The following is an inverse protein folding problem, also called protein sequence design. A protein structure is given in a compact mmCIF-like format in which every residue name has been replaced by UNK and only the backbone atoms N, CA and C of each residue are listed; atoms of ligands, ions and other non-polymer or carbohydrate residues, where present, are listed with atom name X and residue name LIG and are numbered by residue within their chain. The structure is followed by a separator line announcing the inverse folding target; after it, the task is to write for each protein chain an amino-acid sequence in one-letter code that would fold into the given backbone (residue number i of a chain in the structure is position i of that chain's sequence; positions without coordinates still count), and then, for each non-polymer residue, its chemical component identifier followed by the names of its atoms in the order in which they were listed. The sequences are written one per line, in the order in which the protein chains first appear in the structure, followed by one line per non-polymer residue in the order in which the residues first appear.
data_IF_145950252975
#
_entry.id   IF_145950252975
#
_cell.length_a   1.000
_cell.length_b   1.000
_cell.length_c   1.000
_cell.angle_alpha   90.00
_cell.angle_beta   90.00
_cell.angle_gamma   90.00
#
_symmetry.space_group_name_H-M   'P 1'
#
loop_
_entity.id
_entity.type
_entity.pdbx_description
1 polymer ?
#
# COMPACT_ATOMS: atom_id res chain seq x y z
N UNK A 1 -4.08 3.19 -14.05
CA UNK A 1 -2.62 4.09 -14.13
C UNK A 1 -1.54 2.53 -13.80
N UNK A 2 -0.89 2.57 -14.95
CA UNK A 2 0.04 1.87 -14.27
C UNK A 2 1.43 1.66 -13.74
N UNK A 3 2.10 0.94 -13.21
CA UNK A 3 3.20 1.56 -11.88
C UNK A 3 2.81 1.50 -10.67
N UNK A 4 1.62 1.37 -10.19
CA UNK A 4 1.12 1.92 -9.08
C UNK A 4 2.01 0.75 -8.37
N UNK A 5 1.37 -0.62 -8.33
CA UNK A 5 2.18 -2.03 -7.74
C UNK A 5 3.68 -1.83 -7.82
N UNK A 6 4.47 -1.24 -8.75
CA UNK A 6 6.01 -1.15 -8.71
C UNK A 6 5.94 -0.04 -7.76
N UNK A 7 5.54 1.36 -7.42
CA UNK A 7 5.94 2.47 -6.85
C UNK A 7 5.37 2.26 -5.13
N UNK A 8 4.48 1.20 -4.91
CA UNK A 8 3.89 0.96 -3.74
C UNK A 8 5.34 -0.38 -3.34
N UNK A 9 5.96 -1.04 -3.95
CA UNK A 9 6.95 -2.44 -3.52
C UNK A 9 8.10 -1.20 -3.45
N UNK A 10 8.66 -0.17 -3.89
CA UNK A 10 9.56 0.15 -4.20
C UNK A 10 9.64 1.51 -2.55
N UNK A 11 8.48 2.21 -2.67
CA UNK A 11 8.45 2.62 -1.66
C UNK A 11 8.51 1.86 -0.10
N UNK A 12 8.01 0.72 0.30
CA UNK A 12 8.19 0.01 1.27
C UNK A 12 9.50 -0.53 1.24
N UNK A 13 10.30 -1.03 0.65
CA UNK A 13 11.12 -1.79 0.35
C UNK A 13 12.57 -0.71 0.99
N UNK A 14 12.50 0.60 0.51
CA UNK A 14 13.30 1.33 0.56
C UNK A 14 13.58 1.78 1.91
N UNK A 15 12.10 1.46 2.91
CA UNK A 15 11.97 1.54 3.99
C UNK A 15 12.08 0.64 4.55
N UNK A 16 12.64 -0.75 4.22
CA UNK A 16 12.86 -2.08 4.92
C UNK A 16 11.82 -2.93 5.25
N UNK A 17 9.91 -2.38 4.38
CA UNK A 17 9.33 -3.25 5.03
C UNK A 17 8.86 -4.30 4.00
N UNK A 18 9.02 -5.57 4.20
CA UNK A 18 8.78 -6.49 3.62
C UNK A 18 7.51 -6.87 3.38
N UNK A 19 6.47 -7.35 1.79
CA UNK A 19 5.58 -7.40 1.56
C UNK A 19 5.15 -8.77 1.53
N UNK A 20 4.18 -9.53 2.53
CA UNK A 20 3.75 -11.17 2.72
C UNK A 20 3.07 -11.25 1.67
N UNK A 21 2.07 -10.30 1.23
CA UNK A 21 0.77 -10.30 0.50
C UNK A 21 0.23 -9.13 -0.47
N UNK A 22 0.07 -9.07 -1.83
CA UNK A 22 -0.05 -8.05 -2.42
C UNK A 22 -1.31 -8.15 -2.72
N UNK A 23 -3.27 -7.75 -2.65
CA UNK A 23 -4.28 -7.71 -3.12
C UNK A 23 -4.64 -6.48 -3.86
N UNK A 24 -5.60 -6.76 -4.65
CA UNK A 24 -5.30 -5.74 -5.25
C UNK A 24 -7.21 -5.85 -6.12
N UNK A 25 -8.27 -5.33 -5.54
CA UNK A 25 -9.50 -5.05 -6.02
C UNK A 25 -9.63 -4.03 -7.13
N UNK A 26 -10.28 -3.92 -8.10
CA UNK A 26 -10.71 -3.32 -8.74
C UNK A 26 -12.61 -3.16 -9.08
N UNK A 27 -13.19 -1.99 -9.27
CA UNK A 27 -14.54 -2.03 -9.21
C UNK A 27 -14.56 -2.58 -11.29
N UNK A 28 -13.45 -1.70 -11.87
CA UNK A 28 -14.02 -2.26 -13.33
C UNK A 28 -12.63 -1.76 -13.77
N UNK A 29 -11.91 -2.13 -14.88
CA UNK A 29 -11.17 -1.72 -15.67
C UNK A 29 -10.90 0.07 -15.64
N UNK A 30 -9.89 0.45 -15.88
CA UNK A 30 -9.59 1.94 -15.21
C UNK A 30 -10.44 2.58 -14.19
N UNK A 31 -11.01 1.43 -13.50
CA UNK A 31 -11.63 1.88 -12.25
C UNK A 31 -11.39 2.76 -10.92
N UNK A 32 -12.07 2.99 -9.80
CA UNK A 32 -11.52 2.83 -8.69
C UNK A 32 -11.00 1.74 -8.08
N UNK A 33 -9.43 1.55 -7.09
CA UNK A 33 -9.19 0.28 -6.46
C UNK A 33 -8.79 0.29 -5.21
N UNK A 34 -9.07 -0.41 -4.61
CA UNK A 34 -8.27 -1.01 -3.27
C UNK A 34 -7.27 -2.03 -3.10
N UNK A 35 -6.14 -1.86 -2.76
CA UNK A 35 -5.37 -2.46 -2.46
C UNK A 35 -4.71 -2.95 -0.68
N UNK A 36 -4.92 -4.12 -0.94
CA UNK A 36 -4.75 -4.39 0.81
C UNK A 36 -2.77 -5.55 0.77
N UNK A 37 -2.16 -4.62 1.48
CA UNK A 37 -1.01 -5.10 1.85
C UNK A 37 -1.11 -5.86 3.21
N UNK A 38 -0.49 -7.03 2.99
CA UNK A 38 0.02 -7.83 4.31
C UNK A 38 1.36 -7.35 4.82
N UNK A 39 1.91 -6.79 5.55
CA UNK A 39 3.54 -6.41 5.56
C UNK A 39 3.92 -7.07 6.90
N UNK A 40 5.46 -7.66 6.53
CA UNK A 40 5.82 -7.81 8.37
C UNK A 40 6.11 -6.97 9.52
N UNK A 41 6.73 -5.33 9.12
CA UNK A 41 6.94 -4.97 9.90
C UNK A 41 5.70 -3.58 10.05
N UNK A 42 5.66 -2.79 11.09
CA UNK A 42 5.31 -1.62 11.20
C UNK A 42 5.73 -0.68 10.15
N UNK A 43 4.72 -0.20 9.49
CA UNK A 43 4.81 0.94 8.74
C UNK A 43 4.61 2.25 9.08
N UNK A 44 5.98 2.53 9.15
CA UNK A 44 5.60 4.09 9.59
C UNK A 44 5.24 5.68 9.10
N UNK A 45 4.67 6.26 9.89
CA UNK A 45 4.38 7.74 9.48
C UNK A 45 4.73 7.88 8.36
N UNK A 46 6.44 8.17 8.05
CA UNK A 46 6.76 8.77 7.27
C UNK A 46 6.85 8.48 5.65
N UNK A 47 6.27 6.67 5.81
CA UNK A 47 6.18 5.86 4.60
C UNK A 47 4.98 5.93 4.32
N UNK A 48 3.91 6.12 5.20
CA UNK A 48 2.43 6.37 4.62
C UNK A 48 2.50 7.89 3.78
N UNK A 49 3.16 8.31 4.24
CA UNK A 49 3.30 9.84 4.04
C UNK A 49 3.57 9.95 2.44
N UNK A 50 5.34 9.05 2.19
CA UNK A 50 5.31 9.25 0.50
C UNK A 50 4.71 8.54 -0.34
N UNK A 51 3.35 7.49 0.86
CA UNK A 51 2.52 6.81 -0.71
C UNK A 51 1.55 7.56 -0.55
N UNK A 52 0.78 8.41 0.18
CA UNK A 52 -0.46 9.26 -0.23
C UNK A 52 0.24 10.51 -1.23
N UNK A 53 1.52 11.05 -0.85
CA UNK A 53 1.92 12.38 -1.64
C UNK A 53 1.83 12.01 -3.21
N UNK A 54 1.33 10.79 -3.32
CA UNK A 54 1.14 10.08 -4.69
C UNK A 54 0.27 10.54 -5.16
N UNK A 55 -0.63 11.09 -5.95
CA UNK A 55 -1.58 12.00 -6.42
C UNK A 55 -2.50 10.45 -6.59
N UNK A 56 -2.40 9.29 -7.30
CA UNK A 56 -2.98 8.60 -7.87
C UNK A 56 -4.00 7.99 -6.43
N UNK A 57 -2.82 7.97 -5.25
CA UNK A 57 -3.54 7.26 -3.89
C UNK A 57 -4.28 8.26 -3.08
N UNK A 58 -5.54 8.01 -2.92
CA UNK A 58 -6.79 8.60 -2.26
C UNK A 58 -6.68 8.44 -0.95
N UNK A 59 -5.99 7.50 -0.17
CA UNK A 59 -6.05 7.18 1.22
C UNK A 59 -4.88 5.84 1.08
N UNK A 60 -4.13 6.09 2.06
CA UNK A 60 -3.33 4.96 2.67
C UNK A 60 -3.37 4.56 4.41
N UNK A 61 -4.25 3.53 4.80
CA UNK A 61 -4.39 3.53 6.05
C UNK A 61 -3.64 1.96 6.96
N UNK A 62 -2.90 1.91 7.96
CA UNK A 62 -2.43 1.18 8.65
C UNK A 62 -4.14 0.51 8.81
N UNK A 63 -3.53 -1.09 8.82
CA UNK A 63 -4.86 -1.97 9.46
C UNK A 63 -3.70 -2.85 10.26
N UNK A 64 -4.42 -2.71 11.88
CA UNK A 64 -4.11 -3.77 12.89
C UNK A 64 -5.60 -4.59 13.42
N UNK A 65 -5.07 -5.90 13.02
CA UNK A 65 -6.11 -6.88 13.93
C UNK A 65 -5.38 -7.49 15.19
N UNK A 66 -6.13 -7.18 16.35
CA UNK A 66 -5.83 -7.50 17.41
C UNK A 66 -7.16 -9.04 17.51
N UNK A 67 -6.19 -9.90 17.47
CA UNK A 67 -6.55 -11.33 17.31
C UNK A 67 -5.87 -11.85 18.61
N UNK A 68 -6.63 -11.21 19.78
CA UNK A 68 -6.38 -12.30 21.07
C UNK A 68 -6.76 -13.37 21.35
#
# INVERSE_FOLDING_TARGET
MPGMIGFMGSTLGDAGVNIANFQLGREKESGNAIALLSVDELVSQDVLAKLTAHHAIKQAKPLVFNVD
#
